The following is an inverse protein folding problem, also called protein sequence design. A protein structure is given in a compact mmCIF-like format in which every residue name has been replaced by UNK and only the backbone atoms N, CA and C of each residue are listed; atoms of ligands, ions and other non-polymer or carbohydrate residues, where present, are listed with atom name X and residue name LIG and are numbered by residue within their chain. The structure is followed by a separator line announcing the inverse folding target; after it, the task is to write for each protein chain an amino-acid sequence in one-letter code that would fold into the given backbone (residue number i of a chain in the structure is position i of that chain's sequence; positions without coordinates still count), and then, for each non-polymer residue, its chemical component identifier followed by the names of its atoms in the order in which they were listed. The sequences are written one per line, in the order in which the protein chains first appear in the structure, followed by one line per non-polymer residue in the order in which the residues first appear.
data_IF_314287759768
#
_entry.id   IF_314287759768
#
_cell.length_a   1.000
_cell.length_b   1.000
_cell.length_c   1.000
_cell.angle_alpha   90.00
_cell.angle_beta   90.00
_cell.angle_gamma   90.00
#
_symmetry.space_group_name_H-M   'P 1'
#
loop_
_entity.id
_entity.type
_entity.pdbx_description
1 polymer ?
#
# COMPACT_ATOMS: atom_id res chain seq x y z
N UNK A 1 -22.59 12.62 -16.52
CA UNK A 1 -21.40 12.22 -16.01
C UNK A 1 -20.63 13.15 -15.50
N UNK A 2 -20.47 13.45 -14.75
CA UNK A 2 -19.34 14.67 -13.77
C UNK A 2 -17.96 13.90 -13.92
N UNK A 3 -16.86 14.68 -14.76
CA UNK A 3 -15.57 14.45 -14.40
C UNK A 3 -15.02 14.16 -12.73
N UNK A 4 -14.40 13.21 -13.23
CA UNK A 4 -13.73 12.31 -11.81
C UNK A 4 -12.19 12.96 -11.50
N UNK A 5 -12.03 13.76 -10.95
CA UNK A 5 -11.04 14.14 -10.97
C UNK A 5 -9.79 13.77 -9.58
N UNK A 6 -10.73 12.70 -8.84
CA UNK A 6 -9.56 11.97 -7.95
C UNK A 6 -9.54 10.28 -8.61
N UNK A 7 -8.73 9.84 -9.05
CA UNK A 7 -8.50 8.95 -9.80
C UNK A 7 -8.49 7.71 -8.63
N UNK A 8 -8.84 6.05 -9.41
CA UNK A 8 -9.22 5.36 -8.58
C UNK A 8 -7.55 4.59 -8.73
N UNK A 9 -7.02 3.31 -7.25
CA UNK A 9 -6.31 2.82 -6.88
C UNK A 9 -5.70 2.16 -8.47
N UNK A 10 -6.77 1.56 -8.92
CA UNK A 10 -6.61 0.67 -10.52
C UNK A 10 -5.91 1.92 -11.36
N UNK A 11 -5.79 3.03 -11.31
CA UNK A 11 -5.92 4.14 -12.75
C UNK A 11 -4.24 5.18 -11.82
N UNK A 12 -3.85 5.47 -10.85
CA UNK A 12 -2.96 5.56 -10.19
C UNK A 12 -1.61 4.66 -10.68
N UNK A 13 -2.01 3.36 -9.92
CA UNK A 13 -0.74 2.33 -9.53
C UNK A 13 -0.61 1.61 -10.72
N UNK A 14 -1.83 0.86 -11.85
CA UNK A 14 -1.96 0.61 -12.78
C UNK A 14 -2.31 -1.28 -12.49
N UNK A 15 -2.50 -1.53 -11.50
CA UNK A 15 -2.40 -3.17 -11.30
C UNK A 15 -4.36 -3.24 -10.94
N UNK A 16 -4.74 -4.59 -11.55
CA UNK A 16 -5.92 -4.60 -11.04
C UNK A 16 -6.50 -4.85 -9.72
N UNK A 17 -7.68 -4.60 -9.34
CA UNK A 17 -8.23 -4.00 -8.80
C UNK A 17 -9.41 -5.05 -7.95
N UNK A 18 -9.82 -5.23 -6.48
CA UNK A 18 -11.04 -6.15 -6.03
C UNK A 18 -11.65 -4.82 -5.37
N UNK A 19 -13.13 -5.07 -5.06
CA UNK A 19 -13.65 -4.40 -3.75
C UNK A 19 -13.97 -4.91 -2.49
N UNK A 20 -13.58 -4.91 -1.53
CA UNK A 20 -13.78 -5.26 -0.07
C UNK A 20 -14.24 -5.04 0.47
N UNK A 21 -15.27 -5.52 1.32
CA UNK A 21 -15.57 -4.93 2.42
C UNK A 21 -14.45 -5.66 3.75
N UNK A 22 -14.72 -3.99 4.61
CA UNK A 22 -13.73 -3.56 5.97
C UNK A 22 -14.29 -3.14 7.03
N UNK A 23 -14.06 -3.24 8.21
CA UNK A 23 -14.59 -2.71 9.42
C UNK A 23 -13.48 -1.46 10.11
N UNK A 24 -14.47 -0.51 10.01
CA UNK A 24 -13.05 0.82 10.30
C UNK A 24 -12.69 0.21 11.93
N UNK A 25 -11.51 0.49 12.26
CA UNK A 25 -11.14 0.73 13.89
C UNK A 25 -11.58 2.04 14.65
N UNK A 26 -11.58 2.72 13.59
CA UNK A 26 -12.31 4.11 14.36
C UNK A 26 -13.72 3.67 14.70
N UNK A 27 -14.73 3.52 13.79
CA UNK A 27 -15.95 3.87 13.75
C UNK A 27 -16.73 2.41 14.24
N UNK A 28 -16.21 1.33 14.27
CA UNK A 28 -16.73 0.13 13.95
C UNK A 28 -17.59 -0.37 12.57
N UNK A 29 -17.69 0.33 11.72
CA UNK A 29 -18.85 0.80 10.20
C UNK A 29 -18.26 -0.42 9.46
N UNK A 30 -18.73 -0.89 8.70
CA UNK A 30 -18.18 -1.60 7.33
C UNK A 30 -18.19 -0.61 6.45
N UNK A 31 -17.39 -0.71 5.22
CA UNK A 31 -17.00 0.47 4.12
C UNK A 31 -16.07 -0.37 3.54
N UNK A 32 -16.88 -0.01 1.67
CA UNK A 32 -16.22 -0.69 0.96
C UNK A 32 -14.96 -0.10 0.31
N UNK A 33 -14.03 -0.74 0.23
CA UNK A 33 -12.63 -0.07 -0.47
C UNK A 33 -11.99 -1.11 -1.42
N UNK A 34 -11.55 -0.71 -3.16
CA UNK A 34 -10.76 -0.66 -3.38
C UNK A 34 -9.28 -1.06 -3.11
N UNK A 35 -8.91 -2.50 -2.94
CA UNK A 35 -7.45 -3.23 -3.29
C UNK A 35 -7.11 -3.73 -4.40
N UNK A 36 -5.80 -3.55 -4.08
CA UNK A 36 -4.74 -4.92 -5.00
C UNK A 36 -4.57 -5.99 -4.20
N UNK A 37 -5.01 -7.16 -3.96
CA UNK A 37 -4.99 -8.13 -3.01
C UNK A 37 -3.76 -8.96 -3.10
N UNK A 38 -2.87 -8.68 -3.66
CA UNK A 38 -1.49 -8.70 -3.51
C UNK A 38 -0.58 -8.34 -4.65
N UNK A 39 0.90 -7.34 -4.25
CA UNK A 39 1.61 -6.70 -5.05
C UNK A 39 2.65 -6.97 -4.61
N UNK A 40 4.07 -7.21 -5.28
CA UNK A 40 5.18 -7.36 -5.15
C UNK A 40 6.10 -5.95 -5.40
N UNK A 41 6.54 -5.23 -4.38
CA UNK A 41 7.46 -3.84 -4.52
C UNK A 41 8.82 -4.39 -4.10
N UNK A 42 9.73 -3.91 -4.37
CA UNK A 42 11.34 -3.47 -3.70
C UNK A 42 11.14 -2.46 -2.96
N UNK A 43 11.95 -2.81 -1.69
CA UNK A 43 12.37 -2.11 -0.72
C UNK A 43 13.77 -1.16 -1.15
N UNK A 44 13.39 0.18 -0.79
CA UNK A 44 14.73 1.23 -1.04
C UNK A 44 15.43 0.97 0.01
N UNK A 45 15.95 -0.01 1.34
CA UNK A 45 16.69 0.04 2.34
C UNK A 45 15.92 0.93 3.67
N UNK A 46 14.66 1.30 3.65
CA UNK A 46 14.33 2.22 4.75
C UNK A 46 12.89 1.51 5.17
N UNK A 47 12.39 1.71 6.27
CA UNK A 47 11.36 1.62 7.36
C UNK A 47 11.04 2.31 8.41
N UNK A 48 9.76 3.00 8.86
CA UNK A 48 9.72 4.26 9.58
C UNK A 48 8.73 3.63 10.34
N UNK A 49 8.72 3.79 11.80
CA UNK A 49 7.69 3.03 12.49
C UNK A 49 6.93 4.75 12.98
N UNK A 50 5.52 4.40 12.71
CA UNK A 50 4.60 5.76 12.68
C UNK A 50 4.01 5.41 14.35
N UNK A 51 3.79 7.06 14.67
CA UNK A 51 3.11 7.01 15.77
C UNK A 51 1.45 6.54 16.31
N UNK A 52 1.05 5.93 15.29
CA UNK A 52 0.51 4.23 15.28
C UNK A 52 0.43 3.24 15.50
N UNK A 53 1.73 2.95 15.68
CA UNK A 53 2.29 1.65 16.09
C UNK A 53 2.30 0.97 14.67
N UNK A 54 2.09 1.36 13.90
CA UNK A 54 2.28 0.86 11.96
C UNK A 54 4.00 0.96 11.87
N UNK A 55 4.24 0.26 10.58
CA UNK A 55 5.55 0.50 10.09
C UNK A 55 5.21 1.38 8.54
N UNK A 56 6.07 2.14 8.11
CA UNK A 56 5.94 2.72 6.71
C UNK A 56 6.97 2.30 6.12
N UNK A 57 7.13 1.37 5.04
CA UNK A 57 8.06 0.41 4.54
C UNK A 57 8.56 1.91 2.81
N UNK A 58 9.33 2.25 2.55
CA UNK A 58 9.56 2.86 1.56
C UNK A 58 9.80 2.21 0.27
N UNK A 59 9.19 2.21 -1.05
CA UNK A 59 9.64 1.04 -2.04
C UNK A 59 9.19 1.69 -3.21
N UNK A 60 10.06 0.82 -3.86
CA UNK A 60 10.01 1.35 -5.70
C UNK A 60 8.86 0.19 -6.06
N UNK A 61 8.01 0.40 -7.41
CA UNK A 61 7.57 -0.20 -8.43
C UNK A 61 8.14 -0.07 -9.82
N UNK A 62 9.53 -1.51 -9.97
CA UNK A 62 9.77 -1.25 -11.10
C UNK A 62 9.43 -1.58 -12.08
N UNK A 63 7.82 -2.04 -12.39
CA UNK A 63 7.17 -2.75 -13.39
C UNK A 63 6.01 -1.18 -13.54
N UNK A 64 6.11 -0.18 -13.20
CA UNK A 64 5.15 1.02 -12.50
C UNK A 64 6.08 2.30 -12.92
N UNK A 65 7.52 2.34 -12.72
CA UNK A 65 8.41 3.44 -12.68
C UNK A 65 8.08 4.28 -11.46
N UNK A 66 7.42 3.75 -10.45
CA UNK A 66 6.87 4.63 -9.07
C UNK A 66 7.72 4.25 -7.51
N UNK A 67 7.91 5.68 -7.29
CA UNK A 67 8.09 5.22 -6.03
C UNK A 67 6.97 5.98 -4.63
N UNK A 68 6.52 4.81 -3.58
CA UNK A 68 6.11 5.35 -2.53
C UNK A 68 6.19 4.72 -1.19
N UNK A 69 5.33 4.98 -0.50
CA UNK A 69 5.78 4.41 1.21
C UNK A 69 4.33 3.78 1.61
N UNK A 70 4.69 2.29 1.82
CA UNK A 70 3.00 1.83 2.22
C UNK A 70 3.15 1.77 3.58
N UNK A 71 2.28 2.23 4.41
CA UNK A 71 1.74 1.64 6.04
C UNK A 71 1.39 0.35 5.97
N UNK A 72 1.55 -0.33 6.98
CA UNK A 72 1.28 -1.90 7.44
C UNK A 72 1.99 -2.17 9.16
N UNK A 73 1.21 -2.65 9.69
CA UNK A 73 0.41 -3.05 11.27
C UNK A 73 1.64 -3.86 11.87
N UNK A 74 2.23 -4.68 10.73
CA UNK A 74 3.67 -5.78 11.07
C UNK A 74 4.73 -5.54 10.64
N UNK A 75 5.90 -5.70 11.29
CA UNK A 75 6.91 -5.24 11.15
C UNK A 75 8.00 -6.87 10.19
N UNK A 76 8.89 -6.47 8.96
CA UNK A 76 9.52 -7.02 8.60
C UNK A 76 10.85 -6.57 8.75
N UNK A 77 11.66 -7.27 8.85
CA UNK A 77 13.85 -6.82 8.50
C UNK A 77 14.18 -6.65 7.04
N UNK A 78 14.13 -5.39 6.59
CA UNK A 78 14.66 -5.28 5.14
C UNK A 78 15.77 -4.40 4.74
N UNK A 79 16.41 -4.33 3.70
CA UNK A 79 17.54 -4.04 3.19
C UNK A 79 17.06 -3.06 1.80
N UNK A 80 18.00 -2.68 0.80
CA UNK A 80 17.88 -2.15 -0.23
C UNK A 80 17.84 -2.95 -1.30
N UNK A 81 16.88 -3.30 -1.78
CA UNK A 81 16.40 -4.40 -3.06
C UNK A 81 15.74 -5.31 -2.49
N UNK A 82 15.10 -5.62 -1.20
CA UNK A 82 14.62 -6.61 0.03
C UNK A 82 13.16 -6.59 -1.30
N UNK A 83 12.49 -7.96 -2.00
CA UNK A 83 11.09 -7.83 -2.18
C UNK A 83 10.38 -8.08 -1.34
N UNK A 84 9.36 -7.78 -1.17
CA UNK A 84 8.23 -7.45 0.01
C UNK A 84 6.90 -8.17 -1.25
N UNK A 85 5.96 -8.70 -0.57
CA UNK A 85 4.49 -9.10 -0.92
C UNK A 85 3.46 -8.06 -0.06
N UNK A 86 3.46 -7.29 -0.31
CA UNK A 86 1.91 -6.60 0.68
C UNK A 86 0.58 -7.19 0.09
N UNK A 87 -0.40 -7.28 0.98
CA UNK A 87 -1.45 -8.09 1.23
C UNK A 87 -2.71 -6.45 0.88
N UNK A 88 -3.73 -6.65 0.35
CA UNK A 88 -4.85 -6.04 0.25
C UNK A 88 -4.01 -4.41 -0.03
N UNK A 89 -3.30 -4.13 -0.41
CA UNK A 89 -2.85 -2.92 -0.48
C UNK A 89 -4.15 -1.84 -1.35
N UNK A 90 -4.08 -0.46 -0.48
CA UNK A 90 -5.37 0.62 -1.03
C UNK A 90 -4.57 1.80 -0.53
N UNK A 91 -4.92 2.95 -1.08
CA UNK A 91 -5.10 4.24 -1.39
C UNK A 91 -5.89 4.98 -1.60
N UNK A 92 -5.45 6.28 -1.72
CA UNK A 92 -6.12 7.62 -2.14
C UNK A 92 -5.29 8.80 -1.82
N UNK A 93 -6.09 10.08 -2.37
CA UNK A 93 -5.34 11.04 -2.04
C UNK A 93 -5.56 11.66 -0.72
N UNK A 94 -4.38 12.19 -0.72
CA UNK A 94 -4.12 12.75 1.14
C UNK A 94 -5.43 13.84 0.89
N UNK A 95 -6.22 14.42 1.92
CA UNK A 95 -6.66 15.66 1.83
C UNK A 95 -5.92 17.11 1.53
N UNK A 96 -6.46 17.67 0.41
CA UNK A 96 -5.55 19.10 0.28
C UNK A 96 -4.27 18.89 -0.22
N UNK A 97 -4.07 17.94 -0.79
CA UNK A 97 -2.50 17.17 -1.20
C UNK A 97 -2.41 16.40 -2.61
N UNK A 98 -1.48 16.79 -3.23
CA UNK A 98 -1.00 16.08 -4.43
C UNK A 98 -0.76 14.95 -4.36
N UNK A 99 -0.59 14.47 -2.80
CA UNK A 99 0.08 13.17 -2.54
C UNK A 99 -0.69 11.92 -2.28
N UNK A 100 -0.28 10.77 -2.71
CA UNK A 100 -1.34 9.65 -2.32
C UNK A 100 -0.63 9.00 -0.57
N UNK A 101 -1.75 8.13 -0.03
CA UNK A 101 -1.33 7.98 1.56
C UNK A 101 -1.59 5.57 0.70
N UNK A 102 -0.77 5.52 1.51
CA UNK A 102 -0.85 4.01 0.93
C UNK A 102 -0.56 3.47 1.99
N UNK A 103 -1.75 1.38 2.15
CA UNK A 103 -1.48 1.00 3.54
C UNK A 103 -2.43 -0.51 2.61
N UNK A 104 -1.20 -1.51 3.80
CA UNK A 104 -2.28 -2.87 3.38
C UNK A 104 -1.82 -3.02 4.67
N UNK A 105 -2.75 -4.81 4.28
CA UNK A 105 -2.97 -5.35 5.88
C UNK A 105 -1.77 -6.19 6.11
N UNK A 106 -1.03 -6.73 5.55
CA UNK A 106 0.56 -7.13 5.78
C UNK A 106 1.48 -6.60 4.67
N UNK A 107 2.76 -7.10 5.39
CA UNK A 107 3.78 -7.46 4.60
C UNK A 107 4.74 -8.68 5.02
N UNK A 108 5.33 -9.43 3.81
CA UNK A 108 6.06 -10.64 4.30
C UNK A 108 7.23 -10.23 3.08
N UNK A 109 8.46 -10.78 3.71
CA UNK A 109 9.60 -11.02 2.21
C UNK A 109 9.36 -12.29 1.79
N UNK A 110 9.60 -11.72 0.30
CA UNK A 110 9.43 -13.17 -0.84
C UNK A 110 10.54 -13.92 -0.04
N UNK A 111 10.59 -14.97 0.28
CA UNK A 111 11.40 -16.29 0.46
C UNK A 111 12.66 -16.41 -0.62
N UNK A 112 13.54 -16.09 -0.66
CA UNK A 112 14.78 -16.68 -1.72
C UNK A 112 14.34 -17.97 -1.28
N UNK A 113 14.50 -18.99 -2.36
CA UNK A 113 14.75 -20.28 -2.13
C UNK A 113 15.75 -20.33 -2.09
N UNK A 114 15.99 -21.31 -1.32
CA UNK A 114 17.70 -21.45 -0.76
C UNK A 114 18.14 -22.37 -2.52
#
# INVERSE_FOLDING_TARGET
MKPNWTPKLKDVLGYPTKEITKVSKRTGQEYNVEVIETITLVSIGSKEETLDNNYRYFVADPKKELEYAVKVPNEVEVSFGTRLIFRNLRGGLLPNSNNGWYSADSVEVVAKNA
#
